data_IF_144638073786
#
_entry.id   IF_144638073786
#
_cell.length_a   1.000
_cell.length_b   1.000
_cell.length_c   1.000
_cell.angle_alpha   90.00
_cell.angle_beta   90.00
_cell.angle_gamma   90.00
#
_symmetry.space_group_name_H-M   'P 1'
#
loop_
_entity.id
_entity.type
_entity.pdbx_description
1 polymer ?
#
# COMPACT_ATOMS: atom_id res chain seq x y z
N UNK A 1 -40.95 4.10 3.29
CA UNK A 1 -41.97 3.86 4.25
C UNK A 1 -43.55 4.17 4.21
N UNK A 2 -44.87 3.38 4.30
CA UNK A 2 -46.28 3.15 3.69
C UNK A 2 -47.18 3.69 5.22
N UNK A 3 -47.62 5.26 5.26
CA UNK A 3 -48.53 5.11 6.27
C UNK A 3 -50.02 4.79 5.55
N UNK A 4 -51.05 4.24 5.96
CA UNK A 4 -52.18 3.37 5.79
C UNK A 4 -53.03 4.36 6.67
N UNK A 5 -54.23 5.78 5.57
CA UNK A 5 -55.03 6.31 6.34
C UNK A 5 -56.48 5.78 6.00
N UNK A 6 -56.90 5.02 6.55
CA UNK A 6 -58.11 4.42 6.56
C UNK A 6 -59.52 4.99 6.62
N UNK A 7 -60.20 5.47 5.90
CA UNK A 7 -61.70 6.09 5.86
C UNK A 7 -61.54 7.67 4.99
N UNK A 8 -62.43 8.39 5.36
CA UNK A 8 -62.35 9.77 4.81
C UNK A 8 -61.58 10.69 4.69
N UNK A 9 -60.61 11.10 3.83
CA UNK A 9 -59.56 11.86 4.19
C UNK A 9 -59.90 13.31 4.61
N UNK A 10 -59.36 13.45 5.82
CA UNK A 10 -59.85 14.62 6.31
C UNK A 10 -58.51 15.44 6.47
N UNK A 11 -58.38 16.66 7.22
CA UNK A 11 -57.46 17.75 7.05
C UNK A 11 -56.45 17.23 8.71
N UNK A 12 -57.28 16.82 9.46
CA UNK A 12 -56.73 15.74 10.49
C UNK A 12 -56.11 14.79 10.40
N UNK A 13 -56.79 14.03 9.61
CA UNK A 13 -56.05 12.28 9.54
C UNK A 13 -54.80 12.61 8.88
N UNK A 14 -54.95 13.64 7.49
CA UNK A 14 -53.79 13.94 6.57
C UNK A 14 -52.57 14.24 7.87
N UNK A 15 -52.95 14.94 8.96
CA UNK A 15 -51.94 15.60 9.62
C UNK A 15 -51.34 14.08 10.51
N UNK A 16 -52.44 13.57 11.31
CA UNK A 16 -51.87 12.49 12.06
C UNK A 16 -51.24 11.52 11.34
N UNK A 17 -51.55 11.04 9.93
CA UNK A 17 -50.91 10.72 9.47
C UNK A 17 -49.21 10.97 8.68
N UNK A 18 -48.90 12.58 8.44
CA UNK A 18 -47.56 12.94 8.07
C UNK A 18 -47.13 13.03 9.27
N UNK A 19 -47.54 13.01 10.81
CA UNK A 19 -46.98 13.50 12.43
C UNK A 19 -46.74 11.47 12.21
N UNK A 20 -47.06 10.82 11.95
CA UNK A 20 -47.12 9.63 12.26
C UNK A 20 -45.65 8.75 11.03
N UNK A 21 -45.82 9.43 9.69
CA UNK A 21 -44.46 9.55 9.13
C UNK A 21 -43.28 10.26 9.37
N UNK A 22 -43.29 10.91 10.17
CA UNK A 22 -42.33 12.21 11.14
C UNK A 22 -41.75 11.42 12.12
N UNK A 23 -42.74 10.88 13.04
CA UNK A 23 -41.88 9.93 13.60
C UNK A 23 -41.19 8.95 13.62
N UNK A 24 -41.71 8.05 12.59
CA UNK A 24 -40.91 6.69 12.04
C UNK A 24 -39.72 6.82 11.26
N UNK A 25 -39.86 8.06 10.87
CA UNK A 25 -38.59 8.71 9.92
C UNK A 25 -37.15 9.05 10.63
N UNK A 26 -37.72 9.79 11.88
CA UNK A 26 -36.94 9.78 13.10
C UNK A 26 -36.63 8.66 13.22
N UNK A 27 -37.35 8.03 13.99
CA UNK A 27 -36.88 6.53 14.49
C UNK A 27 -35.69 5.96 13.71
N UNK A 28 -36.24 6.19 12.81
CA UNK A 28 -35.14 4.99 11.46
C UNK A 28 -33.99 5.40 11.18
N UNK A 29 -33.77 7.13 11.22
CA UNK A 29 -32.63 7.50 10.57
C UNK A 29 -31.67 8.09 11.45
N UNK A 30 -32.51 8.64 13.12
CA UNK A 30 -32.31 9.57 14.29
C UNK A 30 -32.30 10.83 13.98
N UNK A 31 -32.29 11.96 14.94
CA UNK A 31 -32.53 13.30 14.87
C UNK A 31 -32.12 14.10 13.80
N UNK A 32 -31.50 13.16 12.69
CA UNK A 32 -31.02 13.86 11.50
C UNK A 32 -32.42 14.00 10.31
N UNK A 33 -32.72 15.32 10.23
CA UNK A 33 -34.35 15.32 9.17
C UNK A 33 -33.79 15.58 8.12
N UNK A 34 -32.01 15.51 7.39
CA UNK A 34 -31.10 15.29 6.47
C UNK A 34 -31.56 14.11 5.57
N UNK A 35 -32.50 13.98 4.72
CA UNK A 35 -33.47 13.13 3.74
C UNK A 35 -34.52 12.76 3.98
N UNK A 36 -35.43 13.37 4.57
CA UNK A 36 -36.88 13.40 4.60
C UNK A 36 -37.17 14.21 3.26
N UNK A 37 -37.41 14.03 2.36
CA UNK A 37 -37.81 14.97 0.76
C UNK A 37 -38.83 15.12 0.77
N UNK A 38 -39.67 14.70 2.03
CA UNK A 38 -41.29 14.19 1.83
C UNK A 38 -41.75 13.27 2.08
N UNK A 39 -43.50 13.03 2.35
CA UNK A 39 -44.00 11.69 2.49
C UNK A 39 -44.61 11.45 0.79
N UNK A 40 -44.73 10.35 0.96
CA UNK A 40 -45.38 9.51 -0.28
C UNK A 40 -46.66 9.29 -0.06
N UNK A 41 -47.61 10.66 -0.42
CA UNK A 41 -49.07 9.83 -0.35
C UNK A 41 -49.82 8.72 -1.35
N UNK A 42 -50.18 8.27 -0.59
CA UNK A 42 -51.04 7.14 -1.72
C UNK A 42 -52.41 7.66 -1.56
N UNK A 43 -52.80 8.17 -2.34
CA UNK A 43 -54.49 8.26 -2.24
C UNK A 43 -54.76 7.53 -3.56
N UNK A 44 -56.33 7.07 -2.83
CA UNK A 44 -57.28 5.57 -3.36
C UNK A 44 -58.50 6.70 -3.08
N UNK A 45 -58.94 7.42 -4.12
CA UNK A 45 -60.69 8.04 -4.30
C UNK A 45 -61.51 7.29 -4.66
N UNK A 46 -62.35 7.39 -4.08
CA UNK A 46 -63.37 6.75 -3.78
C UNK A 46 -65.11 7.30 -4.30
N UNK A 47 -64.62 8.77 -4.71
CA UNK A 47 -65.94 9.57 -5.05
C UNK A 47 -65.32 10.71 -6.10
N UNK A 48 -66.11 11.09 -7.30
CA UNK A 48 -65.32 12.14 -7.72
C UNK A 48 -65.70 13.50 -7.29
N UNK A 49 -66.01 13.84 -5.94
CA UNK A 49 -66.16 14.74 -6.27
C UNK A 49 -65.37 15.36 -4.98
N UNK A 50 -64.60 16.40 -5.70
CA UNK A 50 -62.79 16.75 -4.78
C UNK A 50 -63.61 17.94 -3.87
N UNK A 51 -63.58 17.27 -2.14
CA UNK A 51 -63.96 18.42 -0.92
C UNK A 51 -62.67 19.24 -1.04
N UNK A 52 -63.04 20.55 -0.46
CA UNK A 52 -62.07 21.61 -0.37
C UNK A 52 -61.71 21.57 0.78
N UNK A 53 -59.90 20.75 1.48
CA UNK A 53 -59.70 20.93 2.87
C UNK A 53 -58.53 22.29 3.00
N UNK A 54 -58.97 23.13 3.93
CA UNK A 54 -57.91 24.20 4.53
C UNK A 54 -57.53 23.80 5.35
N UNK A 55 -56.24 24.39 4.60
CA UNK A 55 -54.88 23.84 5.25
C UNK A 55 -54.20 24.92 6.07
N UNK A 56 -54.27 25.37 7.48
CA UNK A 56 -53.47 26.20 7.98
C UNK A 56 -51.63 26.61 7.98
N UNK A 57 -51.28 27.50 7.17
CA UNK A 57 -49.74 27.79 7.27
C UNK A 57 -49.78 28.81 7.61
N UNK A 58 -49.26 28.84 9.39
CA UNK A 58 -49.01 29.98 10.06
C UNK A 58 -50.48 30.22 10.21
N UNK A 59 -50.17 31.97 9.98
CA UNK A 59 -51.25 32.65 10.41
C UNK A 59 -52.28 32.41 8.67
N UNK A 60 -52.01 31.83 7.97
CA UNK A 60 -52.75 32.17 6.42
C UNK A 60 -53.74 30.47 6.32
N UNK A 61 -54.92 31.07 6.23
CA UNK A 61 -55.39 29.65 5.60
C UNK A 61 -55.59 29.76 3.81
N UNK A 62 -54.71 28.22 3.67
CA UNK A 62 -54.58 27.82 2.60
C UNK A 62 -55.27 26.86 1.64
N UNK A 63 -56.29 27.02 1.39
CA UNK A 63 -56.97 26.31 1.05
C UNK A 63 -56.49 25.27 -0.59
N UNK A 64 -56.90 23.61 -0.24
CA UNK A 64 -56.12 22.74 -1.23
C UNK A 64 -57.42 22.44 -1.55
N UNK A 65 -57.53 21.98 -3.11
CA UNK A 65 -58.69 21.06 -3.49
C UNK A 65 -57.97 19.78 -4.41
N UNK A 66 -58.61 19.00 -3.82
CA UNK A 66 -57.86 17.79 -4.45
C UNK A 66 -58.93 17.25 -5.94
N UNK A 67 -59.05 16.89 -6.48
CA UNK A 67 -60.09 16.25 -8.02
C UNK A 67 -58.92 15.61 -8.01
N UNK A 68 -59.64 14.13 -8.12
CA UNK A 68 -58.72 12.93 -8.55
C UNK A 68 -59.37 12.22 -9.20
N UNK A 69 -59.21 11.78 -10.77
CA UNK A 69 -60.34 10.51 -10.77
C UNK A 69 -60.14 9.34 -10.01
N UNK A 70 -61.46 8.82 -9.67
CA UNK A 70 -62.01 7.45 -9.08
C UNK A 70 -60.65 6.17 -10.31
N UNK A 71 -60.02 5.50 -8.97
CA UNK A 71 -59.08 4.35 -9.68
C UNK A 71 -58.12 4.76 -9.97
N UNK A 72 -57.74 5.65 -10.30
CA UNK A 72 -56.08 6.15 -10.48
C UNK A 72 -55.37 6.30 -9.83
N UNK A 73 -54.17 5.25 -9.91
CA UNK A 73 -52.96 5.31 -8.80
C UNK A 73 -51.45 6.32 -9.50
N UNK A 74 -51.92 7.72 -8.85
CA UNK A 74 -50.71 8.39 -9.02
C UNK A 74 -49.25 8.22 -8.71
N UNK A 75 -48.36 7.82 -9.72
CA UNK A 75 -47.03 8.00 -9.09
C UNK A 75 -46.63 9.24 -8.65
N UNK A 76 -46.08 9.56 -7.39
CA UNK A 76 -45.71 10.94 -6.92
C UNK A 76 -44.02 11.04 -8.27
N UNK A 77 -43.95 12.34 -8.62
CA UNK A 77 -42.65 12.63 -9.30
C UNK A 77 -42.08 13.20 -8.06
N UNK A 78 -40.80 12.60 -8.34
CA UNK A 78 -39.48 13.55 -7.32
C UNK A 78 -39.88 14.85 -7.46
N UNK A 79 -39.80 15.49 -6.49
CA UNK A 79 -39.23 16.92 -6.71
C UNK A 79 -37.78 17.53 -6.97
N UNK A 80 -38.18 18.63 -8.09
CA UNK A 80 -36.30 18.86 -8.58
C UNK A 80 -35.64 19.27 -7.78
N UNK A 81 -35.36 19.13 -5.99
CA UNK A 81 -34.72 19.45 -5.04
C UNK A 81 -34.49 17.95 -5.13
N UNK A 82 -34.99 16.47 -5.15
CA UNK A 82 -34.89 15.53 -4.45
C UNK A 82 -34.12 14.73 -6.20
N UNK A 83 -34.45 15.24 -7.31
CA UNK A 83 -33.54 14.84 -8.40
C UNK A 83 -32.33 15.82 -8.77
N UNK A 84 -32.11 17.23 -8.25
CA UNK A 84 -30.61 18.09 -7.75
C UNK A 84 -30.00 16.51 -6.71
N UNK A 85 -31.06 16.43 -5.50
CA UNK A 85 -29.69 15.54 -4.54
C UNK A 85 -28.75 14.19 -5.11
N UNK A 86 -30.06 13.51 -6.05
CA UNK A 86 -29.49 12.38 -6.41
C UNK A 86 -28.68 12.51 -7.61
N UNK A 87 -28.95 13.49 -8.41
CA UNK A 87 -27.70 13.60 -9.72
C UNK A 87 -26.31 14.32 -8.81
N UNK A 88 -26.26 15.22 -7.85
CA UNK A 88 -25.45 15.70 -7.23
C UNK A 88 -24.02 14.49 -6.03
N UNK A 89 -25.41 13.12 -5.64
CA UNK A 89 -24.93 12.21 -5.48
C UNK A 89 -24.68 10.72 -5.75
N UNK A 90 -24.98 10.74 -7.33
CA UNK A 90 -24.07 9.84 -8.42
C UNK A 90 -23.01 10.52 -9.14
N UNK A 91 -23.04 11.95 -9.16
CA UNK A 91 -21.98 13.22 -9.71
C UNK A 91 -20.69 12.25 -8.71
N UNK A 92 -20.72 12.79 -7.29
CA UNK A 92 -20.20 12.34 -6.33
C UNK A 92 -19.44 11.02 -6.15
N UNK A 93 -20.23 10.11 -6.07
CA UNK A 93 -20.07 8.60 -6.67
C UNK A 93 -19.66 8.24 -7.42
N UNK A 94 -19.25 8.69 -8.52
CA UNK A 94 -18.65 8.61 -10.03
C UNK A 94 -17.12 9.59 -9.36
N UNK A 95 -16.94 10.76 -9.19
CA UNK A 95 -15.75 11.02 -8.91
C UNK A 95 -14.98 9.98 -8.05
N UNK A 96 -15.56 9.95 -6.78
CA UNK A 96 -14.44 8.96 -5.86
C UNK A 96 -14.57 7.53 -6.84
N UNK A 97 -15.03 6.85 -7.17
CA UNK A 97 -14.88 5.81 -8.19
C UNK A 97 -13.68 5.85 -8.79
N UNK A 98 -13.82 7.16 -9.24
CA UNK A 98 -12.43 7.65 -11.04
C UNK A 98 -11.02 7.75 -9.59
N UNK A 99 -11.13 8.41 -8.78
CA UNK A 99 -10.28 8.51 -7.72
C UNK A 99 -9.92 7.22 -7.27
N UNK A 100 -10.41 6.58 -6.80
CA UNK A 100 -10.21 5.17 -6.45
C UNK A 100 -9.91 4.22 -7.62
N UNK A 101 -10.15 4.45 -8.49
CA UNK A 101 -9.79 3.70 -9.90
C UNK A 101 -7.95 4.28 -10.12
N UNK A 102 -7.95 5.61 -9.86
CA UNK A 102 -6.74 6.30 -10.56
C UNK A 102 -5.60 5.78 -9.06
N UNK A 103 -5.21 5.63 -7.79
CA UNK A 103 -4.93 5.31 -7.07
C UNK A 103 -4.74 3.70 -7.08
N UNK A 104 -5.15 3.15 -7.49
CA UNK A 104 -5.44 1.36 -8.17
C UNK A 104 -4.35 1.46 -9.19
N UNK A 105 -4.08 2.00 -10.19
CA UNK A 105 -3.74 1.98 -10.66
C UNK A 105 -2.26 2.48 -10.87
N UNK A 106 -2.11 3.51 -9.94
CA UNK A 106 -0.79 3.93 -9.28
C UNK A 106 -0.03 3.39 -8.11
N UNK A 107 -1.03 2.26 -7.47
CA UNK A 107 -0.38 1.54 -6.55
C UNK A 107 -0.11 0.34 -7.14
N UNK A 108 -0.48 0.10 -8.42
CA UNK A 108 -0.39 -1.27 -9.02
C UNK A 108 1.34 -0.62 -9.87
N UNK A 109 1.38 -0.16 -10.80
CA UNK A 109 2.80 0.54 -10.86
C UNK A 109 3.47 0.92 -10.28
N UNK A 110 3.42 1.16 -8.84
CA UNK A 110 4.23 1.21 -7.85
C UNK A 110 4.89 -0.11 -7.40
N UNK A 111 4.10 -0.89 -7.24
CA UNK A 111 3.97 -2.53 -6.48
C UNK A 111 4.80 -2.87 -8.11
N UNK A 112 4.87 -3.03 -9.29
CA UNK A 112 5.34 -3.65 -10.39
C UNK A 112 6.66 -2.71 -10.48
N UNK A 113 7.08 -1.46 -10.15
CA UNK A 113 8.43 -1.14 -10.14
C UNK A 113 9.43 -1.02 -9.26
N UNK A 114 8.42 -2.01 -7.96
CA UNK A 114 9.15 -2.35 -6.74
C UNK A 114 9.63 -3.86 -7.20
N UNK A 115 8.99 -4.71 -7.56
CA UNK A 115 8.96 -5.88 -7.86
C UNK A 115 10.12 -5.93 -8.81
N UNK A 116 10.34 -4.96 -10.07
CA UNK A 116 10.89 -5.06 -10.97
C UNK A 116 12.59 -4.91 -10.40
N UNK A 117 12.37 -3.71 -9.35
CA UNK A 117 13.95 -3.34 -8.65
C UNK A 117 14.08 -4.53 -7.72
N UNK A 118 13.36 -5.00 -7.40
CA UNK A 118 14.31 -6.22 -5.94
C UNK A 118 14.45 -7.29 -7.04
N UNK A 119 13.94 -7.92 -8.56
CA UNK A 119 14.55 -8.58 -9.52
C UNK A 119 15.58 -8.21 -9.62
N UNK A 120 15.73 -7.34 -10.07
CA UNK A 120 17.27 -6.41 -10.48
C UNK A 120 17.96 -6.52 -9.76
N UNK A 121 18.07 -6.27 -8.66
CA UNK A 121 18.96 -6.19 -7.41
C UNK A 121 19.72 -7.78 -7.75
N UNK A 122 18.69 -8.81 -7.25
CA UNK A 122 18.71 -10.04 -7.14
C UNK A 122 19.94 -10.65 -8.21
N UNK A 123 19.42 -10.35 -9.07
CA UNK A 123 20.47 -10.91 -10.50
C UNK A 123 21.52 -10.37 -10.85
N UNK A 124 21.37 -9.06 -10.63
CA UNK A 124 22.94 -8.46 -9.96
C UNK A 124 23.97 -9.29 -8.81
N UNK A 125 22.95 -9.49 -7.80
CA UNK A 125 23.45 -10.10 -6.45
C UNK A 125 23.94 -12.32 -7.08
N UNK A 126 23.33 -12.56 -7.72
CA UNK A 126 23.73 -14.03 -8.19
C UNK A 126 24.94 -13.34 -9.37
N UNK A 127 25.10 -12.49 -10.36
CA UNK A 127 25.99 -12.10 -11.08
C UNK A 127 27.12 -12.36 -10.36
N UNK A 128 27.10 -11.33 -9.22
CA UNK A 128 28.37 -11.38 -8.41
C UNK A 128 29.09 -12.63 -7.94
N UNK A 129 27.95 -13.71 -6.96
CA UNK A 129 28.07 -14.45 -7.04
C UNK A 129 28.31 -16.01 -8.25
N UNK A 130 28.32 -15.63 -9.08
CA UNK A 130 28.33 -16.30 -10.53
C UNK A 130 30.02 -16.30 -10.44
N UNK A 131 30.14 -14.93 -10.76
CA UNK A 131 31.47 -14.54 -10.91
C UNK A 131 32.55 -14.78 -10.10
N UNK A 132 32.34 -14.82 -8.87
CA UNK A 132 32.99 -15.15 -7.94
C UNK A 132 33.25 -16.39 -7.48
N UNK A 133 32.34 -17.40 -8.00
CA UNK A 133 32.52 -19.05 -7.75
C UNK A 133 33.63 -19.37 -9.09
N UNK A 134 33.30 -18.69 -10.49
CA UNK A 134 33.92 -18.96 -11.33
C UNK A 134 35.89 -18.56 -11.00
N UNK A 135 35.96 -17.46 -10.37
CA UNK A 135 37.10 -17.08 -10.55
C UNK A 135 37.77 -17.95 -9.33
N UNK A 136 36.46 -18.26 -7.92
CA UNK A 136 37.22 -19.26 -6.93
C UNK A 136 37.73 -20.33 -7.68
N UNK A 137 37.08 -21.71 -8.33
CA UNK A 137 37.13 -22.11 -9.06
C UNK A 137 38.32 -22.35 -9.74
N UNK A 138 38.85 -21.35 -10.07
CA UNK A 138 40.33 -21.36 -11.56
C UNK A 138 41.10 -21.08 -10.45
N UNK A 139 41.41 -20.20 -9.44
CA UNK A 139 42.21 -19.74 -8.99
C UNK A 139 42.45 -19.56 -7.10
N UNK A 140 41.34 -20.66 -6.93
CA UNK A 140 41.44 -20.89 -5.41
C UNK A 140 41.96 -20.05 -4.26
N UNK A 141 42.93 -20.69 -3.57
CA UNK A 141 43.76 -20.12 -2.37
C UNK A 141 44.69 -18.94 -2.79
N UNK A 142 44.95 -19.04 -4.04
CA UNK A 142 45.31 -17.31 -4.29
C UNK A 142 44.39 -16.13 -4.72
N UNK A 143 43.39 -16.40 -4.89
CA UNK A 143 42.38 -15.29 -4.71
C UNK A 143 42.18 -14.97 -3.36
N UNK A 144 41.74 -16.12 -2.19
CA UNK A 144 41.76 -15.53 -0.92
C UNK A 144 42.61 -15.10 -0.18
N UNK A 145 44.11 -15.79 -0.85
CA UNK A 145 44.95 -15.10 -0.02
C UNK A 145 45.14 -12.94 -0.87
N UNK A 146 44.89 -13.01 -1.88
CA UNK A 146 44.73 -11.71 -2.51
C UNK A 146 43.89 -10.83 -2.11
N UNK A 147 42.43 -11.90 -1.90
CA UNK A 147 41.58 -10.71 -0.63
C UNK A 147 42.03 -10.65 0.53
N UNK A 148 42.73 -11.03 0.86
CA UNK A 148 43.03 -11.25 3.02
C UNK A 148 43.95 -10.14 2.64
N UNK A 149 45.43 -9.96 1.76
CA UNK A 149 46.19 -8.58 1.75
C UNK A 149 45.59 -7.73 1.48
N UNK A 150 44.67 -7.46 0.96
CA UNK A 150 43.79 -6.42 0.32
C UNK A 150 43.30 -5.90 1.88
N UNK A 151 42.32 -6.72 2.77
CA UNK A 151 41.73 -6.29 3.75
C UNK A 151 43.02 -6.03 5.02
N UNK A 152 44.03 -6.81 4.88
CA UNK A 152 45.50 -6.27 6.05
C UNK A 152 45.77 -4.83 5.19
N UNK A 153 45.96 -4.50 4.69
CA UNK A 153 46.34 -3.36 3.50
C UNK A 153 45.10 -2.15 4.10
N UNK A 154 44.12 -1.96 4.64
CA UNK A 154 42.76 -1.52 4.19
C UNK A 154 42.68 -1.37 5.93
N UNK A 155 42.92 -2.25 6.74
CA UNK A 155 43.02 -2.37 8.16
C UNK A 155 44.19 -1.30 8.64
N UNK A 156 45.60 -1.99 8.38
CA UNK A 156 46.64 -1.34 8.32
C UNK A 156 47.01 -0.17 8.42
N UNK A 157 45.97 0.81 7.10
CA UNK A 157 45.90 1.66 6.82
C UNK A 157 44.59 2.89 7.27
N UNK A 158 43.75 2.13 8.04
CA UNK A 158 42.51 2.72 8.27
C UNK A 158 42.80 2.87 10.04
N UNK A 159 42.67 1.55 10.34
CA UNK A 159 43.33 1.06 12.32
C UNK A 159 41.71 1.73 12.63
N UNK A 160 40.40 1.13 12.46
CA UNK A 160 39.73 1.27 12.70
C UNK A 160 39.31 0.89 14.09
N UNK A 161 38.50 1.74 14.49
CA UNK A 161 38.37 1.67 16.45
C UNK A 161 36.80 1.70 16.92
N UNK A 162 36.44 0.43 17.77
CA UNK A 162 35.33 0.85 18.31
C UNK A 162 34.64 2.11 18.68
N UNK A 163 33.31 2.51 18.19
CA UNK A 163 32.51 3.55 18.48
C UNK A 163 31.87 3.92 20.09
N UNK A 164 31.81 2.73 19.95
CA UNK A 164 30.78 2.80 21.41
C UNK A 164 31.41 1.21 22.10
N UNK A 165 30.56 1.38 23.63
CA UNK A 165 30.72 0.14 24.22
C UNK A 165 32.32 -0.46 25.43
N UNK A 166 31.84 -1.28 25.88
CA UNK A 166 33.50 -1.43 26.95
C UNK A 166 35.13 -1.29 26.16
N UNK A 167 34.41 -1.53 24.83
CA UNK A 167 36.01 -1.76 23.89
C UNK A 167 36.35 -0.14 23.28
N UNK A 168 35.29 0.59 23.38
CA UNK A 168 35.53 2.24 23.09
C UNK A 168 37.13 2.57 22.93
N UNK A 169 37.70 2.86 21.31
CA UNK A 169 38.75 3.48 21.38
C UNK A 169 39.83 2.30 21.21
N UNK A 170 39.26 1.21 21.16
CA UNK A 170 40.54 -0.15 20.91
C UNK A 170 39.98 -0.67 18.90
N UNK A 171 41.25 -0.40 18.93
CA UNK A 171 41.08 -1.47 17.46
C UNK A 171 40.38 -2.54 17.26
N UNK A 172 39.44 -2.57 16.34
CA UNK A 172 38.67 -3.33 15.66
C UNK A 172 39.73 -5.06 15.28
N UNK A 173 39.15 -5.73 15.35
CA UNK A 173 39.85 -7.32 14.91
C UNK A 173 39.89 -7.08 13.30
N UNK A 174 40.48 -7.69 12.95
CA UNK A 174 40.64 -7.57 11.42
C UNK A 174 39.97 -8.87 11.03
N UNK A 175 39.44 -8.07 9.86
CA UNK A 175 38.40 -9.37 9.32
C UNK A 175 39.20 -10.19 8.22
N UNK A 176 39.03 -11.70 8.09
CA UNK A 176 39.39 -12.22 7.35
C UNK A 176 38.72 -13.38 6.37
N UNK A 177 38.92 -13.78 5.24
CA UNK A 177 38.32 -14.91 4.32
C UNK A 177 39.17 -16.23 5.13
N UNK A 178 38.44 -17.62 5.17
CA UNK A 178 38.84 -18.32 4.56
C UNK A 178 37.94 -19.55 3.82
N UNK A 179 38.73 -20.78 3.50
CA UNK A 179 37.90 -21.97 2.81
C UNK A 179 37.84 -23.07 4.09
N UNK A 180 36.82 -23.36 4.01
CA UNK A 180 36.41 -24.47 5.22
C UNK A 180 35.11 -25.18 4.63
N UNK A 181 35.08 -26.98 4.30
CA UNK A 181 34.32 -27.87 3.37
C UNK A 181 34.03 -26.97 2.12
N UNK A 182 34.93 -26.37 1.32
CA UNK A 182 34.83 -25.92 -0.11
C UNK A 182 34.16 -24.79 0.08
N UNK A 183 33.70 -24.50 1.33
CA UNK A 183 33.09 -22.78 1.39
C UNK A 183 33.78 -21.91 1.70
N UNK A 184 33.53 -20.35 1.02
CA UNK A 184 34.45 -19.45 1.68
C UNK A 184 33.71 -18.90 3.01
N UNK A 185 34.22 -18.66 4.04
CA UNK A 185 33.82 -18.55 5.17
C UNK A 185 34.54 -17.21 5.40
N UNK A 186 33.67 -16.04 6.18
CA UNK A 186 33.94 -14.84 6.39
C UNK A 186 34.24 -14.91 8.11
N UNK A 187 35.12 -14.41 9.02
CA UNK A 187 35.37 -13.99 10.16
C UNK A 187 35.52 -12.93 10.22
N UNK A 188 34.87 -11.74 11.13
CA UNK A 188 34.41 -10.54 11.49
C UNK A 188 34.21 -10.31 12.86
N UNK A 189 35.95 -10.86 13.42
CA UNK A 189 36.23 -10.57 14.90
C UNK A 189 36.57 -12.05 16.06
N UNK A 190 36.90 -11.77 17.22
CA UNK A 190 36.93 -12.81 18.23
C UNK A 190 35.40 -13.04 18.47
N UNK A 191 35.19 -14.45 19.04
CA UNK A 191 33.78 -15.17 19.52
C UNK A 191 32.39 -14.04 18.25
N UNK A 192 32.44 -13.95 16.94
CA UNK A 192 31.67 -14.12 16.22
C UNK A 192 31.59 -15.11 15.65
N UNK A 193 30.56 -15.96 15.42
CA UNK A 193 30.89 -16.51 14.26
C UNK A 193 30.82 -16.62 13.01
N UNK A 194 31.59 -17.55 12.52
CA UNK A 194 31.99 -17.65 10.99
C UNK A 194 30.81 -17.41 9.95
N UNK A 195 30.63 -17.04 8.86
CA UNK A 195 29.67 -16.86 8.35
C UNK A 195 29.99 -17.77 6.87
N UNK A 196 29.32 -18.30 6.20
CA UNK A 196 29.71 -18.78 5.15
C UNK A 196 29.06 -17.82 3.82
N UNK A 197 29.63 -17.14 3.01
CA UNK A 197 29.23 -16.32 2.05
C UNK A 197 29.61 -16.96 0.53
N UNK A 198 28.77 -16.48 -0.88
CA UNK A 198 28.70 -16.66 -1.68
C UNK A 198 29.81 -15.69 -2.16
N UNK A 199 29.89 -14.63 -2.23
CA UNK A 199 30.96 -13.30 -2.81
C UNK A 199 31.28 -12.82 -1.23
N UNK A 200 32.52 -11.89 -1.37
CA UNK A 200 32.99 -10.91 -0.35
C UNK A 200 32.39 -9.56 -0.74
N UNK A 201 31.72 -9.50 -1.67
CA UNK A 201 31.65 -8.17 -2.64
C UNK A 201 29.83 -7.35 -1.45
N UNK A 202 28.79 -8.41 -1.24
CA UNK A 202 27.82 -8.03 -1.11
C UNK A 202 26.68 -8.99 -0.41
N UNK A 203 25.81 -9.18 0.07
CA UNK A 203 24.48 -10.09 0.11
C UNK A 203 23.18 -9.01 -0.15
N UNK A 204 22.29 -9.79 -0.65
CA UNK A 204 20.73 -8.83 -0.44
C UNK A 204 20.51 -8.88 0.83
N UNK A 205 20.00 -7.27 1.21
CA UNK A 205 19.15 -7.20 2.34
C UNK A 205 18.29 -8.01 2.91
N UNK A 206 17.65 -8.04 4.00
CA UNK A 206 17.00 -8.85 4.73
C UNK A 206 15.55 -8.62 4.46
N UNK A 207 15.08 -7.20 4.07
CA UNK A 207 13.74 -6.39 3.49
C UNK A 207 14.09 -6.75 1.60
N UNK A 208 14.94 -7.24 1.05
CA UNK A 208 15.06 -7.56 -0.41
C UNK A 208 15.24 -6.26 -1.65
N UNK A 209 15.65 -4.84 -0.99
CA UNK A 209 15.70 -3.64 -1.58
C UNK A 209 16.73 -3.10 -1.62
N UNK A 210 17.77 -3.44 -1.39
CA UNK A 210 19.35 -3.12 -1.96
C UNK A 210 19.85 -4.51 -1.61
N UNK A 211 21.35 -3.94 -2.19
CA UNK A 211 22.54 -4.52 -1.70
C UNK A 211 23.35 -4.04 -0.31
N UNK A 212 23.67 -4.98 0.68
CA UNK A 212 24.27 -4.71 1.48
C UNK A 212 25.77 -4.82 1.55
N UNK A 213 26.93 -4.24 1.54
CA UNK A 213 28.05 -5.72 2.37
C UNK A 213 28.10 -6.17 4.01
N UNK A 214 28.91 -7.12 3.67
CA UNK A 214 29.17 -8.40 4.79
C UNK A 214 28.86 -7.27 6.18
N UNK A 215 30.20 -6.28 5.91
CA UNK A 215 30.37 -5.13 6.89
C UNK A 215 29.55 -3.76 6.74
N UNK A 216 29.40 -3.49 8.50
CA UNK A 216 29.35 -2.38 9.17
C UNK A 216 29.75 -1.08 9.57
N UNK A 217 31.01 -1.49 9.97
CA UNK A 217 31.80 -0.12 9.65
C UNK A 217 32.53 0.41 8.43
N UNK A 218 32.22 2.14 8.38
CA UNK A 218 32.19 2.61 7.55
C UNK A 218 33.85 2.62 6.61
N UNK A 219 34.92 2.28 7.78
CA UNK A 219 35.93 1.90 7.16
C UNK A 219 35.83 0.56 6.10
N UNK A 220 35.42 -0.57 6.65
CA UNK A 220 35.24 -1.44 5.85
C UNK A 220 33.93 -1.34 4.58
N UNK A 221 33.14 -0.58 4.68
CA UNK A 221 32.46 -0.58 3.74
C UNK A 221 33.46 0.66 2.54
N UNK A 222 33.56 1.59 3.07
CA UNK A 222 34.61 2.61 2.25
C UNK A 222 36.27 1.78 1.78
N UNK A 223 36.81 1.28 2.37
CA UNK A 223 37.72 0.69 2.15
C UNK A 223 38.00 -0.78 1.42
N UNK A 224 37.39 -1.88 2.39
CA UNK A 224 37.37 -3.09 2.04
C UNK A 224 36.42 -3.78 0.81
N UNK A 225 35.46 -2.95 0.69
CA UNK A 225 34.56 -3.60 -0.66
C UNK A 225 35.31 -2.70 -1.66
N UNK A 226 35.93 -1.82 -2.05
CA UNK A 226 36.13 -1.61 -3.53
C UNK A 226 37.50 -2.24 -3.21
N UNK A 227 38.71 -2.31 -2.47
CA UNK A 227 39.52 -3.21 -2.27
C UNK A 227 39.45 -5.11 -3.10
N UNK A 228 38.62 -5.05 -2.32
CA UNK A 228 38.40 -6.85 -2.54
C UNK A 228 37.52 -6.31 -4.16
N UNK A 229 36.69 -5.78 -4.87
CA UNK A 229 36.53 -5.34 -6.36
C UNK A 229 37.62 -5.55 -7.32
N UNK A 230 38.20 -4.88 -6.66
CA UNK A 230 40.01 -4.70 -7.53
C UNK A 230 40.42 -5.99 -7.46
N UNK A 231 40.18 -6.40 -6.56
CA UNK A 231 41.57 -8.07 -6.44
C UNK A 231 40.19 -8.94 -7.18
N UNK A 232 38.87 -9.29 -7.38
CA UNK A 232 37.98 -9.56 -8.22
C UNK A 232 38.65 -9.34 -9.54
N UNK A 233 38.11 -8.38 -10.28
CA UNK A 233 38.01 -7.78 -11.36
C UNK A 233 39.87 -8.05 -11.99
N UNK A 234 40.72 -7.54 -11.01
CA UNK A 234 42.09 -8.81 -11.30
C UNK A 234 42.40 -9.89 -11.95
N UNK A 235 41.33 -10.27 -11.31
CA UNK A 235 40.86 -12.08 -11.45
C UNK A 235 40.38 -12.35 -12.19
N UNK A 236 39.32 -11.97 -12.36
CA UNK A 236 38.37 -11.79 -14.24
C UNK A 236 38.99 -11.84 -15.37
N UNK A 237 39.55 -10.60 -15.47
CA UNK A 237 40.89 -10.52 -16.09
C UNK A 237 41.83 -11.38 -17.02
N UNK A 238 42.22 -12.27 -15.56
CA UNK A 238 43.44 -13.28 -15.99
C UNK A 238 42.21 -14.51 -16.52
N UNK A 239 40.80 -15.01 -16.23
CA UNK A 239 40.34 -15.98 -16.48
C UNK A 239 40.83 -16.44 -17.68
N UNK A 240 41.02 -17.88 -18.02
CA UNK A 240 40.83 -18.14 -19.56
C UNK A 240 39.82 -18.57 -19.87
N UNK A 241 39.50 -18.33 -21.47
CA UNK A 241 38.62 -18.47 -21.99
C UNK A 241 37.82 -19.52 -22.10
N UNK A 242 38.59 -20.58 -21.70
CA UNK A 242 38.21 -21.75 -21.75
C UNK A 242 37.61 -22.69 -20.73
N UNK A 243 37.25 -21.28 -19.58
CA UNK A 243 36.50 -21.74 -18.37
C UNK A 243 34.94 -21.64 -18.77
N UNK A 244 34.70 -22.42 -19.46
CA UNK A 244 33.24 -22.49 -20.22
C UNK A 244 32.28 -23.51 -19.62
N UNK A 245 31.00 -22.92 -18.73
CA UNK A 245 30.20 -23.86 -17.97
C UNK A 245 29.99 -25.15 -19.08
N UNK A 246 30.12 -26.52 -18.05
CA UNK A 246 28.97 -27.35 -18.27
C UNK A 246 27.53 -27.11 -18.37
N UNK A 247 27.23 -27.33 -19.49
CA UNK A 247 25.70 -27.00 -19.86
C UNK A 247 24.96 -27.21 -19.24
#
# INVERSE_FOLDING_TARGET
MKVKVAGPITAERLTEALEQATARHREAMGQRLDGFYGATLYLNAYSNEGEQVAVMQGDKEVSLMLRLPAGVQMRPMLSERAVQARDQRLAEQARTREVLHQMEVENERRFEAEKAGRRALQAEQHQHERVFARIHAAFGEALIAQCNAAIETVWAQWQPKEPHGPRKDQLRDRPFLAVEDGRVMLYVGVGRSARSILTPLSKLASHGTELEPFWKHDAWVQGVVPALRAVIDGFLRQLPAEVAPAA
#
